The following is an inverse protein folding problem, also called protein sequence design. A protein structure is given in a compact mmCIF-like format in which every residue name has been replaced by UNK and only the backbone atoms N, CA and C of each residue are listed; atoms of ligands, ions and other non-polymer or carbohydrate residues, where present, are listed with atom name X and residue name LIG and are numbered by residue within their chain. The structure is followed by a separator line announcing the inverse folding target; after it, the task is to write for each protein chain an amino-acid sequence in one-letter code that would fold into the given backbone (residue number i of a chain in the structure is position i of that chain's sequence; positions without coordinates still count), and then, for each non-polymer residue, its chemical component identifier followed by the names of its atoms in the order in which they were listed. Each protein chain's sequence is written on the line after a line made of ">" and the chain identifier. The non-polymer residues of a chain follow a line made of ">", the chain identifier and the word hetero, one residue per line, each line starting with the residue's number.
data_IF_837348787407
#
_entry.id   IF_837348787407
#
_cell.length_a   1.000
_cell.length_b   1.000
_cell.length_c   1.000
_cell.angle_alpha   90.00
_cell.angle_beta   90.00
_cell.angle_gamma   90.00
#
_symmetry.space_group_name_H-M   'P 1'
#
loop_
_entity.id
_entity.type
_entity.pdbx_description
1 polymer ?
#
# COMPACT_ATOMS: atom_id res chain seq x y z
N UNK A 1 4.27 0.16 -12.44
CA UNK A 1 5.27 -0.11 -10.96
C UNK A 1 5.12 -0.92 -10.16
N UNK A 2 5.43 -2.40 -10.06
CA UNK A 2 5.32 -3.10 -8.52
C UNK A 2 6.52 -2.88 -7.90
N UNK A 3 6.34 -3.17 -6.22
CA UNK A 3 7.01 -2.83 -5.35
C UNK A 3 7.16 -4.19 -4.70
N UNK A 4 7.64 -5.15 -4.56
CA UNK A 4 7.91 -6.51 -3.76
C UNK A 4 8.92 -6.72 -2.78
N UNK A 5 8.95 -7.61 -1.85
CA UNK A 5 9.85 -7.67 -0.97
C UNK A 5 10.01 -9.57 -0.70
N UNK A 6 10.17 -10.40 -0.74
CA UNK A 6 9.66 -12.04 -0.17
C UNK A 6 10.64 -11.67 1.29
N UNK A 7 10.47 -12.54 1.89
CA UNK A 7 10.70 -12.62 3.59
C UNK A 7 11.03 -13.86 3.70
N UNK A 8 11.75 -14.79 3.66
CA UNK A 8 12.44 -15.92 3.90
C UNK A 8 12.96 -15.82 5.18
N UNK A 9 12.52 -17.03 5.67
CA UNK A 9 13.23 -17.17 7.11
C UNK A 9 13.16 -16.28 8.29
N UNK A 10 12.17 -14.99 8.10
CA UNK A 10 12.16 -13.94 8.97
C UNK A 10 10.62 -13.94 9.71
N UNK A 11 10.51 -13.47 10.64
CA UNK A 11 9.52 -13.19 10.93
C UNK A 11 8.95 -11.88 9.97
N UNK A 12 7.03 -11.57 10.28
CA UNK A 12 6.51 -10.95 9.19
C UNK A 12 7.00 -9.58 9.95
N UNK A 13 7.25 -8.27 8.77
CA UNK A 13 8.06 -6.81 9.17
C UNK A 13 6.89 -6.45 9.97
N UNK A 14 7.08 -6.69 11.08
CA UNK A 14 5.83 -5.94 11.89
C UNK A 14 6.69 -4.67 12.70
N UNK A 15 8.40 -4.49 12.50
CA UNK A 15 9.08 -2.83 12.91
C UNK A 15 9.61 -2.55 11.39
N UNK A 16 8.94 -0.92 11.15
CA UNK A 16 9.27 -0.25 10.27
C UNK A 16 10.53 -0.42 9.42
N UNK A 17 11.97 -1.10 10.00
CA UNK A 17 12.98 -1.28 9.66
C UNK A 17 12.81 -2.14 9.11
N UNK A 18 12.68 -3.07 8.70
CA UNK A 18 12.00 -4.78 8.17
C UNK A 18 11.41 -4.45 6.93
N UNK A 19 10.07 -3.64 6.75
CA UNK A 19 9.14 -3.35 5.87
C UNK A 19 9.88 -2.97 4.76
N UNK A 20 8.70 -3.16 3.54
CA UNK A 20 9.37 -2.39 1.75
C UNK A 20 9.46 -1.44 2.24
N UNK A 21 10.28 -0.64 1.62
CA UNK A 21 10.50 1.24 1.74
C UNK A 21 9.67 1.42 -0.40
N UNK A 22 8.77 2.16 -0.16
CA UNK A 22 8.31 2.35 -1.06
C UNK A 22 8.41 3.80 -1.36
N UNK A 23 9.10 4.79 -2.57
CA UNK A 23 9.52 5.63 -2.19
C UNK A 23 8.11 6.43 -3.29
N UNK A 24 7.62 7.25 -2.01
CA UNK A 24 6.43 7.79 -2.57
C UNK A 24 6.01 8.54 -3.37
N UNK A 25 7.42 9.70 -4.21
CA UNK A 25 7.44 10.33 -5.26
C UNK A 25 7.20 9.27 -6.86
N UNK A 26 7.12 8.18 -5.84
CA UNK A 26 6.98 7.32 -7.70
C UNK A 26 5.47 6.95 -7.78
N UNK A 27 4.46 7.68 -6.58
CA UNK A 27 3.13 6.82 -6.61
C UNK A 27 2.38 8.09 -7.02
N UNK A 28 1.42 7.84 -8.02
CA UNK A 28 0.65 9.10 -8.48
C UNK A 28 -0.57 8.88 -7.37
N UNK A 29 -0.81 10.40 -6.88
CA UNK A 29 -1.63 11.16 -5.96
C UNK A 29 -3.32 10.29 -6.59
N UNK A 30 -4.17 10.09 -5.88
CA UNK A 30 -6.02 9.85 -6.61
C UNK A 30 -5.87 9.00 -7.27
N UNK A 31 -4.61 7.57 -7.09
CA UNK A 31 -4.74 6.48 -7.79
C UNK A 31 -4.92 5.33 -7.01
N UNK A 32 -6.05 4.16 -7.28
CA UNK A 32 -6.38 3.09 -5.68
C UNK A 32 -4.64 2.35 -6.60
N UNK A 33 -4.65 1.46 -5.03
CA UNK A 33 -3.09 0.83 -5.46
C UNK A 33 -3.39 -0.51 -5.01
N UNK A 34 -3.49 -1.53 -5.03
CA UNK A 34 -3.11 -3.02 -4.53
C UNK A 34 -2.02 -3.34 -3.80
N UNK A 35 -2.51 -3.57 -2.68
CA UNK A 35 -1.46 -4.41 -1.25
C UNK A 35 -1.75 -5.79 -1.51
N UNK A 36 -0.93 -6.68 -1.65
CA UNK A 36 -1.01 -8.08 -1.44
C UNK A 36 -0.12 -8.42 -0.62
N UNK A 37 -0.56 -9.40 0.24
CA UNK A 37 0.49 -9.64 1.66
C UNK A 37 0.19 -11.40 1.29
N UNK A 38 1.24 -12.62 1.04
CA UNK A 38 0.81 -13.97 0.49
C UNK A 38 1.64 -14.17 1.27
N UNK A 39 1.01 -15.20 2.47
CA UNK A 39 1.47 -16.31 3.02
C UNK A 39 1.20 -17.42 2.99
N UNK A 40 0.57 -17.96 3.87
CA UNK A 40 -0.50 -19.16 3.78
C UNK A 40 -2.02 -19.26 2.76
N UNK A 41 -2.40 -18.16 2.80
CA UNK A 41 -3.46 -17.03 2.97
C UNK A 41 -3.11 -15.97 1.95
N UNK A 42 -3.69 -15.79 0.82
CA UNK A 42 -3.47 -14.31 0.34
C UNK A 42 -4.43 -13.07 0.38
N UNK A 43 -3.83 -12.24 1.35
CA UNK A 43 -4.37 -11.30 2.03
C UNK A 43 -4.70 -9.81 1.09
N UNK A 44 -5.41 -8.94 0.77
CA UNK A 44 -5.96 -8.32 -0.35
C UNK A 44 -6.15 -6.90 0.07
N UNK A 45 -5.44 -5.78 0.09
CA UNK A 45 -6.31 -4.60 0.26
C UNK A 45 -6.46 -3.69 -0.91
N UNK A 46 -6.97 -2.84 -1.10
CA UNK A 46 -6.88 -1.78 -2.14
C UNK A 46 -7.02 -0.59 -1.63
N UNK A 47 -5.85 0.35 -1.64
CA UNK A 47 -5.84 2.03 -0.63
C UNK A 47 -5.09 2.70 -1.82
N UNK A 48 -5.71 4.27 -1.34
CA UNK A 48 -5.28 5.33 -2.49
C UNK A 48 -4.30 6.18 -1.05
N UNK A 49 -3.74 7.03 -2.35
CA UNK A 49 -2.52 7.91 -1.88
C UNK A 49 -3.49 9.40 -1.84
N UNK A 50 -3.82 10.26 -0.91
CA UNK A 50 -3.83 11.37 -0.87
C UNK A 50 -3.22 12.50 -0.36
N UNK A 51 -3.43 13.62 -0.90
CA UNK A 51 -2.66 14.78 -0.57
C UNK A 51 -3.51 15.29 0.41
N UNK A 52 -2.89 15.68 1.52
CA UNK A 52 -3.79 16.71 2.09
C UNK A 52 -2.85 17.85 3.53
N UNK A 53 -2.30 18.78 2.80
CA UNK A 53 -1.83 19.69 3.82
C UNK A 53 -0.39 19.68 3.06
N UNK A 54 0.25 19.41 2.34
CA UNK A 54 1.90 18.74 2.22
C UNK A 54 1.60 16.77 3.24
N UNK A 55 0.89 16.49 3.36
CA UNK A 55 0.84 15.08 4.03
C UNK A 55 0.13 14.46 3.01
N UNK A 56 0.49 13.29 3.18
CA UNK A 56 0.55 11.95 2.64
C UNK A 56 -0.63 10.76 3.13
N UNK A 57 -1.85 11.07 3.05
CA UNK A 57 -2.81 10.07 3.74
C UNK A 57 -2.96 8.64 3.23
N UNK A 58 -2.37 7.78 3.63
CA UNK A 58 -3.30 6.05 2.95
C UNK A 58 -4.21 6.23 3.86
N UNK A 59 -5.25 6.01 2.33
CA UNK A 59 -7.10 5.24 3.20
C UNK A 59 -7.38 4.33 2.44
N UNK A 60 -7.20 2.92 3.48
CA UNK A 60 -8.03 2.18 2.84
C UNK A 60 -9.38 2.29 1.92
N UNK A 61 -9.85 1.30 0.64
CA UNK A 61 -10.71 2.00 0.02
C UNK A 61 -11.69 0.23 0.03
N UNK A 62 -13.12 0.94 -0.89
CA UNK A 62 -13.87 -0.81 -1.25
C UNK A 62 -12.80 -1.61 -2.01
N UNK A 63 -12.83 -2.83 -1.80
CA UNK A 63 -12.53 -3.74 -2.90
C UNK A 63 -13.23 -3.82 -4.21
N UNK A 64 -12.33 -2.83 -5.53
CA UNK A 64 -13.21 -3.21 -6.71
C UNK A 64 -13.19 -1.24 -7.03
N UNK A 65 -13.29 -0.38 -6.28
CA UNK A 65 -13.64 0.62 -6.50
C UNK A 65 -12.34 1.16 -7.34
N UNK A 66 -12.77 1.95 -8.57
CA UNK A 66 -11.89 2.49 -9.75
C UNK A 66 -11.09 3.87 -9.17
N UNK A 67 -11.85 4.60 -7.93
CA UNK A 67 -11.50 5.71 -7.95
C UNK A 67 -11.27 5.56 -6.14
N UNK A 68 -10.71 7.05 -6.16
CA UNK A 68 -10.33 7.11 -4.58
C UNK A 68 -11.83 7.91 -4.07
N UNK A 69 -11.65 7.65 -2.86
CA UNK A 69 -13.25 8.22 -2.06
C UNK A 69 -12.75 10.09 -2.05
N UNK A 70 -13.76 10.80 -2.64
CA UNK A 70 -13.83 12.30 -2.31
C UNK A 70 -13.89 12.46 -0.31
N UNK A 71 -13.20 13.47 -0.48
CA UNK A 71 -13.33 13.52 1.10
C UNK A 71 -14.52 14.68 1.73
#
# INVERSE_FOLDING_TARGET
>A
IAFEKKYINNPLPTKEKDCLKIPINTLKKDTPYLVSLEMRRTYIVEICLKNNNNRILVQKIITGEKTCPAD
#
